data_IF_997026186080
#
_entry.id   IF_997026186080
#
_cell.length_a   1.000
_cell.length_b   1.000
_cell.length_c   1.000
_cell.angle_alpha   90.00
_cell.angle_beta   90.00
_cell.angle_gamma   90.00
#
_symmetry.space_group_name_H-M   'P 1'
#
loop_
_entity.id
_entity.type
_entity.pdbx_description
1 polymer ?
#
# COMPACT_ATOMS: atom_id res chain seq x y z
N UNK A 1 -19.77 -21.95 13.80
CA UNK A 1 -18.81 -21.08 14.78
C UNK A 1 -18.12 -20.03 14.05
N UNK A 2 -18.02 -19.10 14.25
CA UNK A 2 -17.33 -17.53 13.98
C UNK A 2 -16.61 -16.93 14.63
N UNK A 3 -15.14 -16.62 14.50
CA UNK A 3 -14.94 -15.82 15.42
C UNK A 3 -14.91 -14.57 15.18
N UNK A 4 -15.62 -13.46 16.41
CA UNK A 4 -15.86 -12.35 16.38
C UNK A 4 -15.33 -11.25 16.82
N UNK A 5 -14.13 -11.82 17.62
CA UNK A 5 -13.25 -10.64 18.46
C UNK A 5 -12.34 -11.62 19.09
N UNK A 6 -10.68 -10.60 19.17
CA UNK A 6 -9.96 -11.36 20.11
C UNK A 6 -9.63 -10.08 21.23
N UNK A 7 -9.55 -9.95 22.16
CA UNK A 7 -9.51 -9.25 23.47
C UNK A 7 -7.82 -9.96 24.25
N UNK A 8 -6.69 -9.33 23.66
CA UNK A 8 -5.48 -9.93 24.34
C UNK A 8 -5.19 -10.82 23.78
N UNK A 9 -5.32 -12.20 25.14
CA UNK A 9 -4.94 -13.71 24.52
C UNK A 9 -6.55 -14.28 24.69
N UNK A 10 -7.31 -13.50 24.38
CA UNK A 10 -8.98 -14.48 24.85
C UNK A 10 -9.21 -14.67 23.35
N UNK A 11 -9.64 -15.13 22.58
CA UNK A 11 -11.04 -15.78 21.14
C UNK A 11 -12.28 -15.70 21.74
N UNK A 12 -13.07 -14.63 21.40
CA UNK A 12 -14.69 -14.72 21.32
C UNK A 12 -15.14 -15.24 20.27
N UNK A 13 -15.58 -16.54 20.18
CA UNK A 13 -16.13 -17.19 19.35
C UNK A 13 -17.72 -17.31 19.28
N UNK A 14 -18.29 -17.26 18.50
CA UNK A 14 -20.17 -16.77 18.31
C UNK A 14 -20.63 -18.55 17.59
N UNK A 15 -21.42 -19.23 18.77
CA UNK A 15 -21.85 -20.43 18.34
C UNK A 15 -23.22 -20.96 18.18
N UNK A 16 -23.87 -20.97 16.98
CA UNK A 16 -25.59 -21.16 17.08
C UNK A 16 -25.60 -22.78 17.68
N UNK A 17 -25.10 -24.06 17.22
CA UNK A 17 -25.48 -24.60 17.57
C UNK A 17 -23.83 -25.46 18.57
N UNK A 18 -24.35 -25.23 20.31
CA UNK A 18 -23.53 -25.62 21.60
C UNK A 18 -23.17 -27.25 21.40
N UNK A 19 -23.96 -28.36 20.09
CA UNK A 19 -24.16 -29.59 20.56
C UNK A 19 -22.77 -30.19 19.34
N UNK A 20 -22.40 -28.79 18.84
CA UNK A 20 -21.44 -29.50 17.59
C UNK A 20 -19.99 -29.30 18.19
N UNK A 21 -19.36 -30.71 18.47
CA UNK A 21 -18.25 -30.55 19.37
C UNK A 21 -17.53 -30.66 18.35
N UNK A 22 -17.61 -31.44 17.43
CA UNK A 22 -16.39 -30.85 16.11
C UNK A 22 -15.94 -29.87 15.61
N UNK A 23 -16.68 -28.62 15.49
CA UNK A 23 -16.31 -27.49 15.47
C UNK A 23 -16.06 -26.70 16.36
N UNK A 24 -16.21 -27.09 17.90
CA UNK A 24 -15.51 -26.83 18.89
C UNK A 24 -13.97 -26.95 19.24
N UNK A 25 -13.95 -28.42 18.85
CA UNK A 25 -12.57 -28.97 18.78
C UNK A 25 -11.48 -28.62 17.98
N UNK A 26 -12.45 -28.24 16.65
CA UNK A 26 -11.01 -27.64 15.53
C UNK A 26 -10.78 -26.11 16.07
N UNK A 27 -11.64 -25.61 16.88
CA UNK A 27 -11.43 -24.34 17.21
C UNK A 27 -10.43 -24.03 18.61
N UNK A 28 -10.86 -24.77 19.22
CA UNK A 28 -9.87 -25.32 20.01
C UNK A 28 -8.34 -25.68 20.41
N UNK A 29 -8.15 -26.61 18.94
CA UNK A 29 -7.33 -27.13 18.70
C UNK A 29 -6.12 -26.22 18.17
N UNK A 30 -6.97 -25.14 17.10
CA UNK A 30 -5.99 -24.01 16.67
C UNK A 30 -5.94 -23.36 17.47
N UNK A 31 -6.77 -22.80 18.61
CA UNK A 31 -6.27 -21.33 19.36
C UNK A 31 -5.01 -22.17 20.74
N UNK A 32 -5.43 -23.61 20.71
CA UNK A 32 -4.00 -23.74 21.37
C UNK A 32 -2.70 -23.97 21.08
N UNK A 33 -2.30 -24.28 19.69
CA UNK A 33 -1.35 -24.00 18.60
C UNK A 33 -0.69 -22.21 18.74
N UNK A 34 -1.80 -21.31 19.15
CA UNK A 34 -1.46 -19.87 19.40
C UNK A 34 -1.09 -19.16 20.22
N UNK A 35 -1.33 -20.01 21.36
CA UNK A 35 -1.51 -20.17 22.84
C UNK A 35 -2.67 -19.40 23.56
N UNK A 36 -3.55 -19.20 22.57
CA UNK A 36 -5.04 -18.81 22.62
C UNK A 36 -5.95 -19.51 24.23
N UNK A 37 -6.88 -18.69 24.54
CA UNK A 37 -7.85 -19.50 25.43
C UNK A 37 -9.47 -18.68 24.57
N UNK A 38 -10.05 -19.74 24.21
CA UNK A 38 -11.12 -19.32 23.72
C UNK A 38 -12.45 -19.40 24.27
N UNK A 39 -13.15 -18.64 24.09
CA UNK A 39 -14.49 -18.19 25.10
C UNK A 39 -15.77 -18.23 23.92
N UNK A 40 -16.96 -19.46 24.29
CA UNK A 40 -18.08 -19.53 23.51
C UNK A 40 -18.78 -18.44 23.87
N UNK A 41 -19.66 -17.79 22.92
CA UNK A 41 -20.76 -17.22 23.24
C UNK A 41 -22.13 -17.76 22.04
N UNK A 42 -23.04 -18.24 22.93
CA UNK A 42 -23.96 -18.82 21.92
C UNK A 42 -24.78 -17.46 20.97
N UNK A 43 -25.14 -17.65 19.91
CA UNK A 43 -25.75 -16.90 19.01
C UNK A 43 -27.13 -17.79 18.29
N UNK A 44 -27.85 -16.95 17.63
CA UNK A 44 -29.17 -17.08 16.86
C UNK A 44 -28.23 -17.62 15.23
N UNK A 45 -28.86 -18.69 14.62
CA UNK A 45 -28.46 -19.05 13.61
C UNK A 45 -28.38 -17.75 12.22
N UNK A 46 -29.37 -16.94 12.48
CA UNK A 46 -29.53 -15.52 12.15
C UNK A 46 -28.45 -14.36 11.96
N UNK A 47 -27.93 -14.30 13.41
CA UNK A 47 -26.73 -13.66 13.50
C UNK A 47 -25.23 -14.01 13.17
N UNK A 48 -25.12 -15.48 13.07
CA UNK A 48 -23.90 -16.09 12.82
C UNK A 48 -24.04 -16.44 11.30
N UNK A 49 -24.99 -16.25 11.09
CA UNK A 49 -25.04 -15.95 9.35
C UNK A 49 -24.48 -14.49 8.83
N UNK A 50 -25.02 -13.75 9.57
CA UNK A 50 -24.22 -12.40 9.42
C UNK A 50 -22.68 -12.13 10.34
N UNK A 51 -22.51 -12.77 10.73
CA UNK A 51 -21.27 -13.17 11.06
C UNK A 51 -20.40 -13.44 9.91
N UNK A 52 -20.45 -14.35 9.42
CA UNK A 52 -20.39 -15.29 8.60
C UNK A 52 -19.85 -14.42 6.95
N UNK A 53 -21.25 -13.71 6.84
CA UNK A 53 -21.37 -12.94 5.63
C UNK A 53 -19.71 -11.74 5.62
N UNK A 54 -19.64 -11.72 6.76
CA UNK A 54 -18.45 -10.60 6.88
C UNK A 54 -16.95 -11.66 5.91
N UNK A 55 -16.98 -12.93 6.89
CA UNK A 55 -16.14 -13.62 6.06
C UNK A 55 -16.00 -13.54 4.60
N UNK A 56 -17.17 -14.01 3.83
CA UNK A 56 -17.63 -13.67 2.60
C UNK A 56 -17.29 -13.16 1.52
N UNK A 57 -17.71 -11.72 2.46
CA UNK A 57 -17.87 -10.81 1.52
C UNK A 57 -17.04 -10.32 0.29
N UNK A 58 -15.14 -10.89 0.67
CA UNK A 58 -14.39 -10.09 -0.57
C UNK A 58 -15.22 -11.29 -1.77
N UNK A 59 -15.19 -12.85 -1.33
CA UNK A 59 -15.56 -13.47 -2.62
C UNK A 59 -16.96 -13.23 -3.05
N UNK A 60 -17.82 -12.60 -2.17
CA UNK A 60 -19.39 -12.25 -3.36
C UNK A 60 -18.75 -11.26 -3.91
N UNK A 61 -18.02 -10.32 -3.38
CA UNK A 61 -18.57 -8.76 -3.96
C UNK A 61 -17.38 -8.60 -5.65
N UNK A 62 -16.50 -9.77 -5.51
CA UNK A 62 -15.62 -10.39 -6.51
C UNK A 62 -16.49 -10.69 -7.57
N UNK A 63 -17.29 -12.08 -7.28
CA UNK A 63 -17.96 -12.66 -7.65
C UNK A 63 -19.00 -12.10 -8.81
N UNK A 64 -19.62 -11.04 -8.18
CA UNK A 64 -20.70 -10.19 -8.84
C UNK A 64 -19.61 -9.55 -9.82
N UNK A 65 -18.67 -9.07 -9.70
CA UNK A 65 -18.00 -8.32 -10.18
C UNK A 65 -17.35 -8.74 -12.03
N UNK A 66 -16.99 -10.38 -11.79
CA UNK A 66 -16.51 -11.59 -12.21
C UNK A 66 -17.98 -12.11 -13.62
N UNK A 67 -18.98 -11.72 -12.77
CA UNK A 67 -20.30 -12.31 -13.73
C UNK A 67 -20.01 -11.09 -14.52
N UNK A 68 -20.29 -9.50 -14.01
CA UNK A 68 -20.33 -9.05 -15.37
C UNK A 68 -18.99 -8.48 -16.41
N UNK A 69 -18.02 -9.23 -15.38
CA UNK A 69 -17.17 -9.81 -16.90
C UNK A 69 -17.28 -10.39 -17.96
N UNK A 70 -18.11 -11.57 -17.64
CA UNK A 70 -18.19 -13.04 -18.40
C UNK A 70 -19.19 -12.26 -19.09
N UNK A 71 -20.34 -11.65 -19.18
CA UNK A 71 -21.12 -11.31 -19.70
C UNK A 71 -21.08 -10.26 -20.96
N UNK A 72 -19.88 -9.12 -20.66
CA UNK A 72 -19.59 -8.79 -21.73
C UNK A 72 -18.70 -9.61 -22.76
N UNK A 73 -18.24 -10.04 -22.26
CA UNK A 73 -17.13 -11.44 -23.15
C UNK A 73 -18.22 -11.68 -23.97
N UNK A 74 -19.21 -12.58 -23.61
CA UNK A 74 -20.74 -13.27 -24.26
C UNK A 74 -20.76 -12.57 -25.25
N UNK A 75 -21.11 -11.31 -24.87
CA UNK A 75 -21.60 -10.00 -26.06
C UNK A 75 -21.13 -10.00 -26.66
N UNK A 76 -19.19 -9.83 -26.71
CA UNK A 76 -18.62 -9.25 -27.70
C UNK A 76 -17.92 -10.50 -28.85
N UNK A 77 -18.27 -11.80 -28.40
CA UNK A 77 -18.26 -12.79 -29.24
C UNK A 77 -19.40 -13.23 -29.94
N UNK A 78 -20.91 -12.78 -29.80
CA UNK A 78 -21.78 -12.75 -30.15
C UNK A 78 -21.45 -10.98 -31.47
N UNK A 79 -21.16 -10.57 -31.08
CA UNK A 79 -20.89 -9.53 -32.14
C UNK A 79 -19.55 -9.43 -33.12
N UNK A 80 -18.84 -10.21 -32.46
CA UNK A 80 -17.54 -10.90 -33.65
C UNK A 80 -17.50 -11.71 -34.84
N UNK A 81 -18.83 -12.37 -34.22
CA UNK A 81 -19.47 -13.44 -35.40
C UNK A 81 -19.80 -12.84 -36.62
N UNK A 82 -20.31 -11.99 -36.19
CA UNK A 82 -21.12 -10.46 -37.26
C UNK A 82 -20.05 -9.66 -38.25
N UNK A 83 -18.73 -9.63 -37.54
CA UNK A 83 -18.13 -9.05 -38.54
C UNK A 83 -16.27 -9.57 -38.53
N UNK A 84 -16.32 -10.30 -39.93
CA UNK A 84 -14.57 -10.87 -39.98
C UNK A 84 -13.85 -9.97 -40.42
N UNK A 85 -13.19 -9.90 -40.18
CA UNK A 85 -11.68 -8.75 -40.64
C UNK A 85 -11.78 -7.61 -39.97
N UNK A 86 -10.86 -7.12 -39.09
CA UNK A 86 -9.23 -6.40 -38.98
C UNK A 86 -9.19 -6.35 -37.30
N UNK A 87 -7.76 -6.62 -37.24
CA UNK A 87 -6.89 -6.40 -36.32
C UNK A 87 -6.88 -6.14 -34.47
N UNK A 88 -6.00 -7.24 -34.40
CA UNK A 88 -5.93 -7.79 -32.76
C UNK A 88 -5.31 -6.78 -32.03
N UNK A 89 -5.23 -5.27 -32.06
CA UNK A 89 -4.48 -4.61 -31.35
C UNK A 89 -5.58 -3.28 -30.56
N UNK A 90 -6.93 -3.65 -30.88
CA UNK A 90 -7.36 -2.66 -30.05
C UNK A 90 -8.06 -2.85 -28.78
N UNK A 91 -8.00 -4.47 -28.64
CA UNK A 91 -8.72 -5.08 -27.13
C UNK A 91 -7.99 -4.93 -25.83
N UNK A 92 -7.03 -4.49 -25.74
CA UNK A 92 -6.51 -4.65 -24.61
C UNK A 92 -6.76 -3.07 -23.70
N UNK A 93 -7.08 -2.54 -24.15
CA UNK A 93 -7.26 -0.72 -24.13
C UNK A 93 -8.21 -0.72 -23.17
N UNK A 94 -9.38 -1.58 -23.76
CA UNK A 94 -10.65 -1.39 -23.19
C UNK A 94 -11.14 -2.28 -21.97
N UNK A 95 -10.46 -3.36 -22.06
CA UNK A 95 -10.30 -4.23 -20.59
C UNK A 95 -10.04 -3.64 -19.65
N UNK A 96 -9.04 -2.83 -19.62
CA UNK A 96 -8.13 -2.42 -18.87
C UNK A 96 -9.22 -1.19 -17.81
N UNK A 97 -9.57 -0.48 -19.00
CA UNK A 97 -10.72 0.56 -18.33
C UNK A 97 -12.15 -0.06 -17.87
N UNK A 98 -12.78 -1.59 -17.66
CA UNK A 98 -13.94 -1.66 -17.77
C UNK A 98 -14.18 -2.27 -16.19
N UNK A 99 -15.12 -1.23 -15.87
CA UNK A 99 -15.70 -0.74 -14.47
C UNK A 99 -15.52 -1.99 -13.17
N UNK A 100 -15.93 -3.23 -14.17
CA UNK A 100 -15.67 -4.57 -13.37
C UNK A 100 -14.70 -5.13 -12.86
N UNK A 101 -12.99 -4.78 -13.63
CA UNK A 101 -11.76 -4.92 -12.80
C UNK A 101 -11.16 -3.72 -12.43
N UNK A 102 -11.89 -2.78 -12.49
CA UNK A 102 -11.26 -1.73 -11.09
C UNK A 102 -12.51 -1.57 -10.18
N UNK A 103 -13.50 -2.41 -10.01
CA UNK A 103 -13.86 -2.80 -8.90
C UNK A 103 -13.36 -3.60 -7.92
N UNK A 104 -12.91 -5.38 -8.96
CA UNK A 104 -12.44 -6.04 -8.38
C UNK A 104 -11.19 -5.48 -7.49
N UNK A 105 -9.86 -4.88 -8.14
CA UNK A 105 -8.64 -4.26 -7.41
C UNK A 105 -9.52 -3.03 -6.32
N UNK A 106 -10.64 -2.41 -6.28
CA UNK A 106 -10.70 -1.58 -5.49
C UNK A 106 -10.90 -2.55 -4.48
N UNK A 107 -11.63 -3.88 -4.43
CA UNK A 107 -12.50 -4.42 -3.60
C UNK A 107 -10.88 -5.60 -2.78
N UNK A 108 -9.96 -5.89 -3.83
CA UNK A 108 -8.97 -6.32 -3.13
C UNK A 108 -7.99 -5.44 -2.08
N UNK A 109 -8.26 -4.12 -2.16
CA UNK A 109 -7.11 -3.21 -1.61
C UNK A 109 -7.89 -3.11 -0.42
N UNK A 110 -9.05 -2.64 -0.60
CA UNK A 110 -9.75 -2.45 0.31
C UNK A 110 -9.86 -3.24 1.99
N UNK A 111 -9.96 -4.82 1.05
CA UNK A 111 -9.88 -5.71 2.35
C UNK A 111 -8.55 -6.53 2.84
N UNK A 112 -7.43 -5.77 2.39
CA UNK A 112 -6.48 -5.76 2.50
C UNK A 112 -6.15 -4.85 3.66
N UNK A 113 -6.47 -3.39 3.68
CA UNK A 113 -6.70 -2.82 4.58
C UNK A 113 -7.22 -2.99 5.63
N UNK A 114 -8.76 -3.24 5.17
CA UNK A 114 -9.40 -3.67 6.63
C UNK A 114 -8.92 -4.48 7.25
N UNK A 115 -8.08 -5.54 6.86
CA UNK A 115 -7.56 -6.59 7.32
C UNK A 115 -6.28 -6.73 8.01
N UNK A 116 -5.78 -5.29 7.71
CA UNK A 116 -4.54 -5.45 8.92
C UNK A 116 -3.38 -5.84 7.99
N UNK A 117 -3.27 -6.05 6.77
CA UNK A 117 -2.47 -6.71 6.17
C UNK A 117 -1.20 -6.00 5.37
N UNK A 118 -0.10 -5.90 5.56
CA UNK A 118 1.07 -5.60 5.21
C UNK A 118 1.40 -5.98 3.90
N UNK A 119 0.99 -6.23 3.65
CA UNK A 119 1.14 -6.46 1.59
C UNK A 119 0.11 -7.36 1.12
N UNK A 120 -0.19 -7.00 -0.14
CA UNK A 120 -0.87 -8.01 -0.91
C UNK A 120 -0.23 -8.28 -2.57
N UNK A 121 -0.29 -9.63 -2.66
CA UNK A 121 0.13 -10.63 -3.44
C UNK A 121 -0.40 -10.79 -4.38
N UNK A 122 -0.40 -10.84 -5.80
CA UNK A 122 -0.89 -11.06 -7.06
C UNK A 122 -0.43 -11.46 -7.53
N UNK A 123 -0.44 -13.28 -7.90
CA UNK A 123 0.24 -14.09 -8.45
C UNK A 123 -0.46 -14.68 -9.61
N UNK A 124 0.50 -15.27 -10.78
CA UNK A 124 -0.54 -16.33 -12.02
C UNK A 124 0.15 -17.47 -11.38
N UNK A 125 -0.88 -18.48 -11.92
CA UNK A 125 -0.60 -19.66 -11.60
C UNK A 125 -1.33 -20.24 -12.89
N UNK A 126 -1.39 -21.76 -13.11
CA UNK A 126 -1.25 -22.67 -14.61
C UNK A 126 -2.73 -22.29 -14.76
N UNK A 127 -3.71 -22.63 -14.12
CA UNK A 127 -5.12 -22.28 -13.84
C UNK A 127 -5.82 -21.36 -13.55
N UNK A 128 -5.52 -20.04 -12.64
CA UNK A 128 -5.80 -19.40 -11.78
C UNK A 128 -4.67 -18.39 -11.70
N UNK A 129 -5.01 -17.17 -10.85
CA UNK A 129 -4.64 -15.77 -10.47
C UNK A 129 -4.96 -16.71 -9.03
N UNK A 130 -3.97 -16.15 -7.79
CA UNK A 130 -4.16 -15.86 -5.95
C UNK A 130 -3.63 -14.40 -5.80
N UNK A 131 -4.79 -13.98 -4.93
CA UNK A 131 -4.43 -12.71 -4.52
C UNK A 131 -4.06 -13.50 -2.38
N UNK A 132 -3.57 -13.23 -2.26
CA UNK A 132 -2.56 -13.19 -0.87
C UNK A 132 -2.31 -12.24 -0.10
N UNK A 133 -2.67 -12.35 1.00
CA UNK A 133 -2.43 -11.01 2.07
C UNK A 133 -0.98 -11.50 2.54
N UNK A 134 -0.59 -10.72 3.65
CA UNK A 134 0.62 -11.25 4.44
C UNK A 134 0.04 -10.40 5.47
N UNK A 135 -0.42 -11.05 6.46
CA UNK A 135 -1.00 -10.70 7.81
C UNK A 135 0.10 -11.35 8.91
N UNK A 136 0.49 -10.29 9.89
CA UNK A 136 1.45 -10.41 11.23
C UNK A 136 2.57 -11.60 10.97
N UNK A 137 3.10 -11.47 9.44
CA UNK A 137 4.25 -11.56 8.59
C UNK A 137 4.16 -12.96 7.38
N UNK A 138 2.72 -13.54 7.94
CA UNK A 138 2.37 -14.78 7.33
C UNK A 138 1.52 -14.40 6.03
N UNK A 139 1.63 -15.55 4.83
CA UNK A 139 0.77 -14.78 3.87
C UNK A 139 -0.43 -16.08 3.63
N UNK A 140 -1.23 -15.55 3.67
CA UNK A 140 -3.01 -16.22 3.49
C UNK A 140 -3.69 -16.13 2.23
N UNK A 141 -3.68 -17.43 1.72
CA UNK A 141 -4.54 -17.16 0.57
C UNK A 141 -5.93 -16.51 0.32
N UNK A 142 -6.51 -15.46 0.35
CA UNK A 142 -7.86 -14.59 0.67
C UNK A 142 -8.17 -14.99 -0.92
N UNK A 143 -8.03 -14.94 -2.03
CA UNK A 143 -9.00 -15.31 -2.77
C UNK A 143 -8.30 -16.00 -4.39
N UNK A 144 -8.94 -16.84 -5.28
CA UNK A 144 -8.79 -17.37 -6.08
C UNK A 144 -9.49 -16.85 -7.20
N UNK A 145 -8.92 -16.33 -8.53
CA UNK A 145 -9.39 -15.84 -9.50
C UNK A 145 -8.97 -16.28 -10.90
N UNK A 146 -10.50 -16.63 -11.79
CA UNK A 146 -9.92 -17.58 -13.03
C UNK A 146 -8.17 -16.89 -13.77
N UNK A 147 -7.90 -17.75 -14.20
CA UNK A 147 -6.56 -16.61 -14.94
C UNK A 147 -6.85 -15.83 -16.12
N UNK A 148 -7.95 -15.35 -17.06
CA UNK A 148 -8.16 -15.09 -17.44
C UNK A 148 -8.01 -13.54 -16.97
N UNK A 149 -8.41 -13.47 -16.12
CA UNK A 149 -8.73 -12.12 -15.13
C UNK A 149 -7.53 -11.40 -14.77
N UNK A 150 -6.38 -12.37 -14.87
CA UNK A 150 -4.85 -11.83 -14.24
C UNK A 150 -4.33 -10.68 -15.00
N UNK A 151 -4.21 -10.99 -16.47
CA UNK A 151 -3.31 -9.69 -17.09
C UNK A 151 -4.63 -8.20 -16.96
N UNK A 152 -5.63 -8.36 -16.58
CA UNK A 152 -6.72 -7.06 -16.91
C UNK A 152 -5.95 -6.44 -15.44
N UNK A 153 -6.44 -7.38 -14.41
CA UNK A 153 -6.26 -7.06 -12.96
C UNK A 153 -4.51 -6.19 -13.20
N UNK A 154 -3.50 -6.77 -13.44
CA UNK A 154 -2.05 -6.42 -13.45
C UNK A 154 -2.10 -4.81 -14.39
N UNK A 155 -2.92 -4.83 -15.62
CA UNK A 155 -3.12 -3.78 -16.30
C UNK A 155 -4.00 -2.38 -15.58
N UNK A 156 -4.55 -2.79 -14.73
CA UNK A 156 -5.58 -1.95 -14.03
C UNK A 156 -4.59 -0.98 -12.47
N UNK A 157 -3.64 -2.14 -12.27
CA UNK A 157 -2.77 -1.62 -11.27
C UNK A 157 -1.46 -0.83 -11.22
N UNK A 158 -1.15 -1.58 -12.73
CA UNK A 158 0.30 -0.60 -13.46
C UNK A 158 -0.40 1.21 -13.64
N UNK A 159 -2.02 0.94 -14.13
CA UNK A 159 -2.33 2.08 -14.61
C UNK A 159 -2.72 3.03 -13.21
N UNK A 160 -3.28 2.13 -12.00
CA UNK A 160 -3.11 3.31 -10.70
C UNK A 160 -1.60 3.48 -9.92
N UNK A 161 -0.51 2.84 -10.78
CA UNK A 161 0.54 3.03 -10.27
C UNK A 161 1.29 4.03 -11.12
N UNK A 162 0.73 4.38 -12.14
CA UNK A 162 1.27 5.24 -12.72
C UNK A 162 2.65 4.57 -13.95
N UNK A 163 2.72 3.14 -13.92
CA UNK A 163 3.52 2.38 -14.68
C UNK A 163 3.34 2.09 -16.46
N UNK A 164 4.26 1.77 -16.70
CA UNK A 164 4.24 1.34 -18.39
C UNK A 164 3.32 0.14 -18.19
N UNK A 165 2.33 0.00 -19.05
CA UNK A 165 1.06 -0.90 -19.33
C UNK A 165 1.35 -1.98 -20.20
N UNK A 166 2.29 -1.25 -21.50
CA UNK A 166 3.10 -2.25 -22.56
C UNK A 166 4.53 -3.01 -22.44
N UNK A 167 4.66 -2.48 -21.07
CA UNK A 167 6.56 -2.86 -20.94
C UNK A 167 6.31 -4.30 -20.04
N UNK A 168 6.25 -4.95 -19.96
CA UNK A 168 6.20 -6.24 -19.66
C UNK A 168 7.05 -7.50 -19.17
N UNK A 169 8.47 -7.01 -19.87
CA UNK A 169 9.72 -7.82 -19.66
C UNK A 169 11.04 -7.03 -18.70
N UNK A 170 10.88 -6.07 -18.25
CA UNK A 170 11.06 -5.76 -16.40
C UNK A 170 10.16 -5.15 -15.60
N UNK A 171 10.98 -5.71 -14.28
CA UNK A 171 10.24 -5.03 -13.03
C UNK A 171 9.81 -3.69 -13.17
N UNK A 172 8.99 -3.04 -12.87
CA UNK A 172 8.46 -2.12 -12.30
C UNK A 172 7.82 -1.41 -10.72
N UNK A 173 8.56 -0.24 -10.49
CA UNK A 173 8.26 0.52 -9.59
C UNK A 173 7.54 1.37 -9.32
N UNK A 174 6.72 1.65 -8.58
CA UNK A 174 5.21 2.49 -8.40
C UNK A 174 4.47 2.97 -7.48
N UNK A 175 3.96 3.67 -7.49
CA UNK A 175 2.88 3.88 -6.09
C UNK A 175 1.31 4.27 -6.58
N UNK A 176 0.34 3.81 -4.83
CA UNK A 176 -0.93 4.01 -5.40
C UNK A 176 -1.01 4.58 -4.11
N UNK A 177 -2.05 5.98 -4.33
CA UNK A 177 -2.86 6.78 -3.06
C UNK A 177 -4.39 6.35 -3.36
N UNK A 178 -4.80 6.08 -2.59
CA UNK A 178 -6.38 5.37 -2.31
C UNK A 178 -6.79 6.39 -0.79
N UNK A 179 -8.00 7.13 -1.20
CA UNK A 179 -8.95 6.66 0.12
C UNK A 179 -9.35 5.62 0.31
N UNK A 180 -8.98 4.93 1.75
CA UNK A 180 -10.12 3.82 1.75
C UNK A 180 -10.56 4.07 2.86
N UNK A 181 -11.74 3.89 3.47
CA UNK A 181 -12.23 3.71 4.73
C UNK A 181 -11.96 5.33 5.47
N UNK A 182 -11.84 6.50 4.91
CA UNK A 182 -11.97 7.91 4.72
C UNK A 182 -10.60 8.33 5.52
N UNK A 183 -9.76 6.96 5.61
CA UNK A 183 -7.97 7.05 5.49
C UNK A 183 -7.45 7.23 3.88
N UNK A 184 -6.19 8.21 4.01
CA UNK A 184 -5.17 8.11 2.76
C UNK A 184 -4.35 7.18 2.77
N UNK A 185 -4.02 5.96 2.40
CA UNK A 185 -3.53 4.94 2.75
C UNK A 185 -2.66 4.92 0.89
N UNK A 186 -1.25 4.86 1.55
CA UNK A 186 0.03 4.56 0.64
C UNK A 186 0.02 3.08 0.18
N UNK A 187 0.34 2.78 -1.28
CA UNK A 187 0.83 1.56 -1.91
C UNK A 187 1.98 1.43 -2.44
N UNK A 188 3.01 0.93 -2.16
CA UNK A 188 4.36 0.64 -2.73
C UNK A 188 3.96 -0.42 -3.74
N UNK A 189 3.97 -0.67 -5.06
CA UNK A 189 3.90 -1.34 -6.16
C UNK A 189 5.00 -2.00 -6.75
N UNK A 190 5.11 -3.22 -6.80
CA UNK A 190 6.59 -3.85 -7.40
C UNK A 190 5.87 -4.62 -8.21
N UNK A 191 5.96 -4.57 -9.51
CA UNK A 191 5.93 -5.77 -10.43
C UNK A 191 7.42 -6.68 -11.39
N UNK A 192 7.27 -7.91 -11.18
CA UNK A 192 8.27 -8.89 -11.55
C UNK A 192 7.67 -9.80 -13.00
N UNK A 193 8.33 -10.07 -14.19
CA UNK A 193 8.45 -10.40 -14.77
C UNK A 193 8.28 -12.27 -14.78
N UNK A 194 7.46 -12.87 -14.81
CA UNK A 194 7.20 -13.94 -14.84
C UNK A 194 7.07 -15.28 -16.27
N UNK A 195 7.50 -16.42 -16.24
CA UNK A 195 7.88 -16.46 -17.76
C UNK A 195 6.98 -16.50 -18.50
N UNK A 196 5.34 -16.40 -18.15
CA UNK A 196 4.08 -16.51 -19.27
C UNK A 196 3.53 -15.16 -18.33
N UNK A 197 3.49 -14.51 -17.71
CA UNK A 197 2.83 -13.37 -17.25
C UNK A 197 3.55 -12.82 -16.21
N UNK A 198 3.22 -11.08 -15.02
CA UNK A 198 3.55 -10.66 -13.74
C UNK A 198 3.39 -11.34 -12.92
N UNK A 199 4.32 -11.15 -11.76
CA UNK A 199 3.85 -10.65 -10.53
C UNK A 199 3.57 -10.03 -10.04
N UNK A 200 2.47 -9.04 -9.05
CA UNK A 200 2.21 -8.14 -8.12
C UNK A 200 2.56 -8.61 -7.40
N UNK A 201 3.24 -7.29 -6.39
CA UNK A 201 3.48 -7.03 -4.68
C UNK A 201 3.10 -5.65 -4.69
N UNK A 202 2.23 -5.25 -3.47
CA UNK A 202 1.47 -3.98 -3.23
C UNK A 202 1.99 -4.30 -1.23
N UNK A 203 3.12 -3.25 -1.08
CA UNK A 203 3.03 -2.85 0.18
C UNK A 203 2.44 -1.94 0.73
N UNK A 204 1.82 -2.22 1.77
CA UNK A 204 0.41 -1.46 2.35
C UNK A 204 1.40 -0.32 3.04
N UNK A 205 1.27 1.13 2.96
CA UNK A 205 2.04 1.47 4.21
C UNK A 205 0.84 2.57 4.67
N UNK A 206 0.96 2.17 5.97
CA UNK A 206 -0.08 2.42 7.12
C UNK A 206 0.24 4.15 7.01
N UNK A 207 -0.27 5.52 6.34
CA UNK A 207 0.11 6.76 6.56
C UNK A 207 -1.04 7.62 8.20
N UNK A 208 -1.90 6.33 8.26
CA UNK A 208 -2.78 7.16 9.18
C UNK A 208 -2.81 7.52 10.55
N UNK A 209 -0.84 7.37 11.49
CA UNK A 209 -0.78 8.09 12.22
C UNK A 209 -0.37 9.04 12.10
N UNK A 210 0.10 9.87 11.03
CA UNK A 210 1.22 11.13 10.40
C UNK A 210 2.62 10.68 11.09
N UNK A 211 3.23 12.03 10.92
CA UNK A 211 4.33 12.02 11.81
C UNK A 211 5.08 12.14 12.78
N UNK A 212 5.31 11.20 13.59
CA UNK A 212 5.18 11.11 14.94
C UNK A 212 6.33 12.51 15.83
N UNK A 213 5.68 12.16 16.79
CA UNK A 213 6.14 13.62 17.65
C UNK A 213 7.82 13.35 17.88
N UNK A 214 8.42 14.09 18.48
CA UNK A 214 9.67 14.00 18.94
C UNK A 214 10.00 12.85 19.90
N UNK A 215 8.77 13.15 20.83
CA UNK A 215 8.37 12.51 22.23
C UNK A 215 8.23 11.65 22.24
N UNK A 216 7.46 10.79 20.92
CA UNK A 216 6.99 9.40 20.74
C UNK A 216 8.36 8.81 20.56
N UNK A 217 9.19 9.44 19.32
CA UNK A 217 10.25 9.18 19.18
C UNK A 217 12.15 9.10 20.28
N UNK A 218 11.49 9.02 21.65
CA UNK A 218 12.10 8.88 22.60
C UNK A 218 13.24 10.31 22.97
N UNK A 219 12.94 11.16 22.07
CA UNK A 219 13.82 12.62 23.09
C UNK A 219 12.73 12.61 23.92
N UNK A 220 14.22 13.17 24.74
CA UNK A 220 13.49 13.80 26.45
C UNK A 220 14.56 14.62 27.16
N UNK A 221 14.37 15.11 27.64
CA UNK A 221 15.14 16.02 28.40
C UNK A 221 16.20 17.31 27.84
N UNK A 222 17.41 17.23 27.75
CA UNK A 222 18.43 18.36 27.15
C UNK A 222 18.32 18.18 25.84
N UNK A 223 18.45 16.62 25.23
CA UNK A 223 18.22 16.57 23.83
C UNK A 223 17.02 16.86 22.93
N UNK A 224 15.70 16.81 23.71
CA UNK A 224 14.49 17.77 22.75
C UNK A 224 14.69 19.23 23.34
N UNK A 225 15.09 19.74 24.58
CA UNK A 225 15.79 21.05 23.85
C UNK A 225 16.64 21.49 23.25
N UNK A 226 17.52 21.07 22.85
CA UNK A 226 18.97 21.15 21.84
C UNK A 226 18.19 21.28 20.45
N UNK A 227 17.17 20.32 20.23
CA UNK A 227 16.88 19.92 18.57
C UNK A 227 15.43 20.98 18.70
N UNK A 228 14.94 21.03 19.53
CA UNK A 228 13.67 22.39 19.54
C UNK A 228 13.96 23.38 19.32
N UNK A 229 15.52 23.72 19.56
CA UNK A 229 16.55 25.22 19.76
C UNK A 229 17.24 25.05 18.31
N UNK A 230 17.49 23.71 17.65
CA UNK A 230 18.22 24.11 16.36
C UNK A 230 16.97 24.01 15.59
N UNK A 231 16.39 23.16 15.40
CA UNK A 231 15.12 23.55 14.10
C UNK A 231 14.39 25.00 13.86
N UNK A 232 14.61 25.22 15.04
CA UNK A 232 14.01 27.29 14.93
C UNK A 232 15.06 27.84 14.53
N UNK A 233 16.29 27.79 14.20
CA UNK A 233 17.41 28.45 14.11
C UNK A 233 16.92 29.34 12.14
N UNK A 234 16.90 30.56 11.87
CA UNK A 234 16.87 30.70 10.81
C UNK A 234 17.77 29.83 8.97
N UNK A 235 18.82 29.81 9.76
CA UNK A 235 19.78 29.20 8.82
C UNK A 235 20.45 28.50 9.42
N UNK A 236 21.48 27.28 8.42
CA UNK A 236 22.24 26.08 9.19
C UNK A 236 21.34 24.47 8.61
N UNK A 237 22.13 24.21 8.98
CA UNK A 237 22.00 22.38 8.43
C UNK A 237 21.32 21.25 9.86
N UNK A 238 20.79 20.74 9.88
CA UNK A 238 20.33 19.71 10.31
C UNK A 238 21.12 18.40 9.66
N UNK A 239 22.06 17.73 10.53
CA UNK A 239 22.64 16.22 10.08
C UNK A 239 21.78 14.82 10.73
N UNK A 240 20.95 14.01 10.20
CA UNK A 240 20.62 12.88 10.59
C UNK A 240 21.46 11.52 10.23
N UNK A 241 21.97 11.06 10.90
CA UNK A 241 23.04 9.69 10.94
C UNK A 241 22.74 8.63 11.56
N UNK A 242 22.81 7.38 10.81
CA UNK A 242 22.95 5.90 11.68
C UNK A 242 22.23 4.75 10.24
N UNK A 243 22.39 3.56 10.50
CA UNK A 243 22.37 2.31 9.73
C UNK A 243 21.06 2.35 9.07
N UNK A 244 20.32 1.76 8.14
CA UNK A 244 19.08 1.76 7.52
C UNK A 244 18.37 1.10 9.05
N UNK A 245 17.07 1.49 8.89
CA UNK A 245 15.93 1.13 9.83
C UNK A 245 16.21 1.60 11.68
N UNK A 246 17.49 2.62 11.63
CA UNK A 246 17.59 3.44 12.69
C UNK A 246 16.68 4.53 13.20
N UNK A 247 15.76 4.67 11.92
CA UNK A 247 14.83 5.92 11.99
C UNK A 247 14.94 7.26 11.97
N UNK A 248 15.79 7.56 10.89
CA UNK A 248 16.27 8.56 10.25
C UNK A 248 15.19 9.40 9.37
N UNK A 249 14.89 8.91 8.39
CA UNK A 249 13.23 9.58 8.21
C UNK A 249 12.48 9.98 8.66
N UNK A 250 12.04 9.17 9.71
CA UNK A 250 11.47 9.41 10.98
C UNK A 250 11.56 10.77 11.36
N UNK A 251 12.77 11.01 11.98
CA UNK A 251 13.69 11.84 12.78
C UNK A 251 12.94 13.06 12.27
N UNK A 252 13.45 12.79 10.79
CA UNK A 252 13.62 14.23 9.62
C UNK A 252 11.95 14.74 9.60
N UNK A 253 11.24 13.72 9.36
CA UNK A 253 9.64 13.91 8.85
C UNK A 253 8.96 14.66 10.41
N UNK A 254 9.31 14.25 11.82
CA UNK A 254 9.00 15.06 12.68
C UNK A 254 9.39 16.10 12.45
N UNK A 255 10.74 16.50 12.53
CA UNK A 255 11.19 17.71 12.25
C UNK A 255 10.08 18.45 11.20
N UNK A 256 10.21 18.12 10.38
CA UNK A 256 9.28 18.78 9.06
C UNK A 256 7.74 19.14 9.48
N UNK A 257 7.17 18.25 10.38
CA UNK A 257 5.87 18.46 10.45
C UNK A 257 5.92 19.58 11.77
N UNK A 258 6.85 19.91 12.40
CA UNK A 258 6.92 20.88 13.89
C UNK A 258 7.03 22.40 13.03
N UNK A 259 7.78 22.00 11.99
CA UNK A 259 8.12 23.46 10.97
C UNK A 259 6.43 23.63 10.03
N UNK A 260 6.50 22.97 9.65
CA UNK A 260 5.43 22.62 8.89
C UNK A 260 3.91 23.65 9.30
N UNK A 261 4.36 24.78 8.92
CA UNK A 261 2.70 25.77 8.66
C UNK A 261 2.68 26.53 7.92
N UNK A 262 1.53 27.02 7.61
CA UNK A 262 0.64 27.60 6.50
C UNK A 262 1.63 28.91 5.90
N UNK A 263 2.82 29.31 6.51
CA UNK A 263 3.27 30.70 6.00
C UNK A 263 5.31 29.90 5.55
N UNK A 264 5.00 28.63 5.55
CA UNK A 264 6.83 27.92 5.61
C UNK A 264 6.12 27.08 4.14
N UNK A 265 7.47 27.14 2.99
CA UNK A 265 7.58 26.60 1.64
C UNK A 265 8.66 25.30 1.97
N UNK A 266 8.18 24.24 2.24
CA UNK A 266 9.00 23.39 2.58
C UNK A 266 9.20 22.63 1.46
N UNK A 267 10.13 22.22 0.92
CA UNK A 267 10.55 20.97 -0.23
C UNK A 267 11.29 19.82 0.43
N UNK A 268 10.83 18.64 -0.32
CA UNK A 268 12.05 17.71 -0.09
C UNK A 268 12.05 17.04 -1.48
N UNK A 269 13.60 16.64 -1.29
CA UNK A 269 14.20 15.55 -2.33
C UNK A 269 14.82 14.37 -1.84
N UNK A 270 14.10 13.11 -1.89
CA UNK A 270 13.69 11.76 -1.33
C UNK A 270 14.29 10.39 -2.58
N UNK A 271 14.52 9.29 -2.20
CA UNK A 271 14.97 8.28 -2.95
C UNK A 271 14.43 6.93 -1.75
N UNK A 272 13.39 6.50 -1.81
CA UNK A 272 12.02 7.36 -2.29
C UNK A 272 11.43 7.97 -1.47
N UNK A 273 10.11 9.11 -1.49
CA UNK A 273 9.62 9.61 -0.19
C UNK A 273 8.77 8.63 0.10
N UNK A 274 8.89 8.17 1.34
CA UNK A 274 8.61 7.50 2.51
C UNK A 274 6.84 6.91 2.41
N UNK A 275 6.16 8.47 3.17
CA UNK A 275 4.89 8.17 3.33
C UNK A 275 4.93 9.86 2.46
N UNK A 276 3.51 10.19 2.25
CA UNK A 276 3.36 11.69 2.41
C UNK A 276 3.21 12.91 3.49
N UNK A 277 3.55 13.90 3.53
CA UNK A 277 3.61 15.29 4.52
C UNK A 277 2.22 15.89 3.77
N UNK A 278 0.82 16.26 4.15
CA UNK A 278 0.11 17.29 3.83
C UNK A 278 1.20 18.51 4.37
N UNK A 279 1.10 19.36 3.28
CA UNK A 279 1.28 21.08 3.26
C UNK A 279 3.02 21.12 2.77
N UNK A 280 4.02 19.67 2.87
CA UNK A 280 5.22 19.69 2.51
C UNK A 280 5.16 19.43 0.60
N UNK A 281 5.85 19.89 -0.20
CA UNK A 281 6.22 19.65 -1.90
C UNK A 281 7.45 18.64 -1.56
N UNK A 282 6.98 17.15 -1.53
CA UNK A 282 7.84 16.22 -2.05
C UNK A 282 7.84 15.51 -3.61
N UNK A 283 9.22 15.63 -3.55
CA UNK A 283 10.25 15.36 -5.40
C UNK A 283 10.94 13.99 -4.90
N UNK A 284 10.57 13.20 -5.69
CA UNK A 284 11.55 11.80 -5.87
C UNK A 284 12.51 11.86 -6.74
N UNK A 285 13.91 11.59 -6.64
CA UNK A 285 14.89 11.67 -7.28
C UNK A 285 14.34 10.65 -8.57
N UNK A 286 14.74 10.49 -10.12
CA UNK A 286 14.27 9.79 -11.09
C UNK A 286 15.75 9.94 -11.64
N UNK A 287 16.82 9.17 -11.50
CA UNK A 287 18.04 8.73 -12.39
C UNK A 287 17.59 8.80 -13.80
N UNK A 288 16.45 8.03 -14.24
CA UNK A 288 16.71 7.20 -15.82
C UNK A 288 16.24 8.48 -16.56
N UNK A 289 15.61 9.77 -15.94
CA UNK A 289 15.14 11.12 -16.70
C UNK A 289 16.28 11.90 -16.05
N UNK A 290 17.31 12.21 -15.64
CA UNK A 290 18.20 12.81 -15.47
C UNK A 290 17.65 13.90 -13.41
N UNK A 291 16.70 13.15 -12.86
CA UNK A 291 16.63 13.73 -11.79
C UNK A 291 17.04 13.30 -10.82
N UNK A 292 18.85 13.53 -10.57
CA UNK A 292 19.44 13.19 -9.57
C UNK A 292 19.25 14.25 -8.40
N UNK A 293 19.88 13.95 -7.32
CA UNK A 293 19.94 14.34 -6.07
C UNK A 293 20.48 16.07 -6.28
N UNK A 294 21.56 16.06 -6.73
CA UNK A 294 22.21 17.18 -7.10
C UNK A 294 21.42 18.27 -8.39
N UNK A 295 20.41 17.63 -9.47
CA UNK A 295 19.98 17.95 -9.94
C UNK A 295 18.70 18.45 -9.55
N UNK A 296 18.22 17.70 -8.61
CA UNK A 296 17.02 18.21 -8.26
C UNK A 296 17.13 19.40 -7.08
N UNK A 297 18.43 19.33 -6.25
CA UNK A 297 18.31 20.34 -5.55
C UNK A 297 18.44 21.66 -6.07
N UNK A 298 19.54 21.98 -7.14
CA UNK A 298 19.07 23.16 -7.89
C UNK A 298 18.47 23.47 -8.45
N UNK A 299 17.07 22.91 -8.73
CA UNK A 299 15.22 23.00 -8.96
C UNK A 299 15.37 23.97 -8.15
N UNK A 300 15.02 22.65 -7.02
CA UNK A 300 14.28 23.41 -5.64
C UNK A 300 15.34 24.65 -4.93
N UNK A 301 16.30 25.18 -5.25
CA UNK A 301 16.77 26.13 -4.79
C UNK A 301 16.30 27.49 -5.80
N UNK A 302 15.49 27.36 -6.53
CA UNK A 302 14.49 28.39 -7.55
C UNK A 302 13.63 28.38 -6.84
N UNK A 303 12.42 27.84 -6.21
CA UNK A 303 11.73 27.23 -5.72
C UNK A 303 11.39 28.36 -4.40
N UNK A 304 11.80 28.98 -4.43
CA UNK A 304 11.96 29.92 -2.99
C UNK A 304 11.63 29.38 -2.09
N UNK A 305 12.45 28.24 -1.60
CA UNK A 305 12.23 27.24 0.03
C UNK A 305 12.48 28.16 0.79
N UNK A 306 11.87 28.03 1.93
CA UNK A 306 12.14 28.31 3.56
C UNK A 306 13.01 27.18 4.16
N UNK A 307 12.44 26.14 3.60
CA UNK A 307 13.34 24.62 4.25
C UNK A 307 13.38 23.90 3.18
N UNK A 308 14.32 22.65 3.21
CA UNK A 308 14.65 21.79 2.28
C UNK A 308 15.37 20.63 3.25
N UNK A 309 14.46 19.49 2.38
CA UNK A 309 14.77 18.04 3.26
C UNK A 309 15.69 17.30 2.15
N UNK A 310 17.08 17.07 2.18
CA UNK A 310 17.48 16.22 1.04
C UNK A 310 17.47 14.91 1.88
N UNK A 311 17.02 13.65 1.17
CA UNK A 311 17.02 12.57 2.08
C UNK A 311 18.37 12.37 2.16
N UNK A 312 19.45 11.92 1.34
CA UNK A 312 20.49 11.45 1.50
C UNK A 312 21.75 11.86 1.18
N UNK A 313 22.93 12.53 1.36
CA UNK A 313 24.13 12.95 0.36
C UNK A 313 24.99 11.67 -0.34
N UNK A 314 25.02 11.45 -1.32
CA UNK A 314 26.30 10.90 -1.54
C UNK A 314 27.18 10.96 -2.13
N UNK A 315 27.60 12.15 -2.26
CA UNK A 315 28.67 12.61 -3.59
C UNK A 315 28.29 14.00 -2.99
N UNK A 316 29.92 14.89 -3.38
CA UNK A 316 30.28 16.24 -3.17
C UNK A 316 29.59 17.03 -3.67
N UNK A 317 29.18 17.34 -4.39
CA UNK A 317 28.10 18.16 -5.53
C UNK A 317 27.08 18.30 -4.97
N UNK A 318 26.32 17.10 -4.69
CA UNK A 318 24.99 17.37 -3.63
C UNK A 318 25.48 17.88 -2.29
N UNK A 319 26.52 17.69 -1.81
CA UNK A 319 26.86 18.07 -0.20
C UNK A 319 27.45 19.54 -0.48
N UNK A 320 28.11 19.68 -1.40
CA UNK A 320 28.47 21.58 -1.48
C UNK A 320 27.40 22.56 -1.57
N UNK A 321 26.09 21.83 -2.82
CA UNK A 321 25.07 22.48 -2.79
C UNK A 321 24.05 22.48 -1.38
N UNK A 322 23.97 21.99 -0.35
CA UNK A 322 23.23 21.78 0.72
C UNK A 322 24.05 22.49 1.73
N UNK A 323 25.30 22.79 1.82
CA UNK A 323 26.05 23.45 2.72
C UNK A 323 26.25 24.79 2.14
N UNK A 324 25.53 25.28 0.73
CA UNK A 324 25.64 26.73 -0.04
C UNK A 324 23.91 27.01 0.29
N UNK A 325 22.96 26.19 0.11
CA UNK A 325 21.54 26.68 0.66
C UNK A 325 21.40 27.12 2.32
N UNK A 326 22.03 25.97 3.12
CA UNK A 326 22.28 26.12 4.68
C UNK A 326 22.74 28.11 5.16
N UNK A 327 23.67 28.24 4.26
CA UNK A 327 23.97 29.78 4.68
C UNK A 327 22.70 31.01 3.83
N UNK A 328 21.93 30.59 2.47
CA UNK A 328 21.44 31.91 2.41
C UNK A 328 19.59 31.58 2.89
#
# INVERSE_FOLDING_TARGET
VAVFDKEGNVLKVAIADPTDLKAQEAIDYMAREKNLKVEYYLTSEKVLQELLKQYSQLKGEVSEALGQVKDRKDEKKDKIKKKQEKEDLGDLSEDVKSAPVAKIVSVILKHAVDGGASDVHIEPYSDSSRVRYRIDGVLHTSLVLPKYIHTALVSRIKVLANLKIDETRVPQDGRIRLNILDNDVDFRVSTLPLYDSEKVVMRILDTSGGALTLDQLGFAGHNMEVMKKAIKKPNGMLLVTGPTGSGKSTTLYSALNILNQEGVNIVTLEDPVEYYLTGVNQSQVNPDVGLTFAAGLRSILRQDPDIVMVGEIRDNETAELAIHASLT
#
